data_IF_547889006600
#
_entry.id   IF_547889006600
#
_cell.length_a   1.000
_cell.length_b   1.000
_cell.length_c   1.000
_cell.angle_alpha   90.00
_cell.angle_beta   90.00
_cell.angle_gamma   90.00
#
_symmetry.space_group_name_H-M   'P 1'
#
loop_
_entity.id
_entity.type
_entity.pdbx_description
1 polymer ?
#
# COMPACT_ATOMS: atom_id res chain seq x y z
N UNK A 1 -0.09 -8.89 59.55
CA UNK A 1 1.42 -8.36 59.55
C UNK A 1 1.96 -9.80 59.26
N UNK A 2 2.94 -9.57 58.38
CA UNK A 2 3.56 -8.45 57.28
C UNK A 2 4.15 -9.10 56.12
N UNK A 3 4.95 -8.32 55.35
CA UNK A 3 5.82 -9.30 54.26
C UNK A 3 6.01 -10.34 53.48
N UNK A 4 5.19 -10.42 52.50
CA UNK A 4 5.35 -11.00 51.16
C UNK A 4 6.37 -10.50 50.35
N UNK A 5 7.80 -10.43 50.33
CA UNK A 5 8.93 -9.83 49.34
C UNK A 5 7.93 -9.99 48.04
N UNK A 6 7.92 -8.88 47.39
CA UNK A 6 7.76 -8.27 46.04
C UNK A 6 9.26 -8.58 44.89
N UNK A 7 8.94 -9.54 44.90
CA UNK A 7 10.09 -10.06 43.62
C UNK A 7 9.69 -9.18 42.23
N UNK A 8 10.48 -8.04 42.20
CA UNK A 8 10.73 -7.30 41.01
C UNK A 8 10.87 -7.74 39.20
N UNK A 9 10.07 -8.25 38.69
CA UNK A 9 10.03 -9.38 38.02
C UNK A 9 10.58 -8.37 36.57
N UNK A 10 11.95 -8.33 36.27
CA UNK A 10 12.35 -7.03 35.17
C UNK A 10 11.82 -7.68 33.78
N UNK A 11 10.36 -7.32 33.26
CA UNK A 11 10.19 -7.21 31.69
C UNK A 11 10.53 -5.98 31.03
N UNK A 12 11.39 -5.46 31.58
CA UNK A 12 12.72 -4.56 30.34
C UNK A 12 13.58 -5.86 29.72
N UNK A 13 12.81 -5.87 28.66
CA UNK A 13 13.98 -6.45 27.27
C UNK A 13 12.69 -6.97 26.27
N UNK A 14 12.51 -5.78 25.73
CA UNK A 14 11.62 -5.53 24.29
C UNK A 14 12.75 -5.35 23.79
N UNK A 15 12.92 -7.05 22.95
CA UNK A 15 14.24 -6.69 21.68
C UNK A 15 12.53 -7.38 20.67
N UNK A 16 12.68 -6.28 19.44
CA UNK A 16 12.45 -6.70 18.19
C UNK A 16 12.94 -5.45 17.33
N UNK A 17 14.01 -5.89 16.78
CA UNK A 17 13.88 -6.18 15.59
C UNK A 17 14.97 -6.95 14.34
N UNK A 18 14.38 -7.56 13.81
CA UNK A 18 14.59 -8.81 13.26
C UNK A 18 14.15 -9.56 11.75
N UNK A 19 13.63 -8.47 11.14
CA UNK A 19 14.52 -9.40 9.56
C UNK A 19 15.44 -8.16 8.42
N UNK A 20 16.51 -8.54 7.90
CA UNK A 20 16.96 -7.96 6.96
C UNK A 20 18.50 -8.87 6.35
N UNK A 21 17.72 -9.76 5.67
CA UNK A 21 18.73 -9.61 4.48
C UNK A 21 17.72 -9.51 2.88
N UNK A 22 18.22 -7.94 1.91
CA UNK A 22 17.74 -7.51 0.75
C UNK A 22 19.18 -7.78 0.22
N UNK A 23 19.71 -8.61 -0.01
CA UNK A 23 20.52 -8.79 -1.58
C UNK A 23 19.73 -8.76 -2.68
N UNK A 24 19.05 -8.22 -3.16
CA UNK A 24 18.17 -7.79 -4.25
C UNK A 24 18.27 -6.52 -4.98
N UNK A 25 18.67 -6.73 -6.11
CA UNK A 25 19.13 -5.26 -7.42
C UNK A 25 17.97 -4.33 -6.62
N UNK A 26 18.39 -3.11 -6.62
CA UNK A 26 17.85 -1.78 -6.09
C UNK A 26 16.56 -1.82 -7.10
N UNK A 27 15.23 -1.59 -6.69
CA UNK A 27 14.44 -1.05 -8.01
C UNK A 27 14.62 -0.57 -9.01
N UNK A 28 14.49 -0.81 -10.25
CA UNK A 28 14.59 -0.43 -11.50
C UNK A 28 14.43 0.98 -11.36
N UNK A 29 15.54 1.57 -11.99
CA UNK A 29 15.32 2.80 -12.04
C UNK A 29 13.85 3.73 -12.80
N UNK A 30 13.32 4.73 -12.36
CA UNK A 30 12.17 4.82 -12.80
C UNK A 30 12.02 6.49 -13.69
N UNK A 31 12.13 6.40 -14.95
CA UNK A 31 12.59 7.91 -15.68
C UNK A 31 11.47 8.23 -15.71
N UNK A 32 10.47 8.61 -15.29
CA UNK A 32 9.08 8.65 -15.64
C UNK A 32 8.68 8.55 -16.74
N UNK A 33 8.63 7.96 -17.38
CA UNK A 33 8.02 6.99 -19.00
C UNK A 33 6.96 6.10 -18.68
N UNK A 34 7.68 5.08 -18.33
CA UNK A 34 6.22 4.01 -18.21
C UNK A 34 5.87 3.83 -17.03
N UNK A 35 4.67 4.92 -17.20
CA UNK A 35 3.60 5.09 -15.50
C UNK A 35 3.44 3.57 -15.21
N UNK A 36 2.93 2.34 -15.62
CA UNK A 36 3.15 1.49 -15.11
C UNK A 36 3.90 0.61 -14.37
N UNK A 37 4.93 1.51 -14.21
CA UNK A 37 6.16 0.65 -13.54
C UNK A 37 6.16 1.48 -12.39
N UNK A 38 5.68 2.81 -12.07
CA UNK A 38 5.92 3.52 -10.73
C UNK A 38 5.42 2.76 -9.85
N UNK A 39 4.26 1.89 -9.22
CA UNK A 39 3.38 1.52 -8.36
C UNK A 39 4.46 0.36 -8.13
N UNK A 40 5.31 -0.63 -8.65
CA UNK A 40 5.69 -1.45 -8.34
C UNK A 40 7.12 -1.13 -7.81
N UNK A 41 7.47 -0.07 -8.03
CA UNK A 41 8.63 0.67 -7.88
C UNK A 41 8.42 1.47 -6.29
N UNK A 42 7.30 2.15 -5.74
CA UNK A 42 6.99 2.38 -4.51
C UNK A 42 6.80 1.30 -3.78
N UNK A 43 5.90 0.48 -4.43
CA UNK A 43 5.98 -1.06 -3.45
C UNK A 43 7.28 -1.69 -2.96
N UNK A 44 8.04 -1.33 -4.16
CA UNK A 44 9.40 -2.17 -3.06
C UNK A 44 9.98 -0.94 -2.40
N UNK A 45 10.10 0.30 -1.96
CA UNK A 45 10.35 1.10 -1.23
C UNK A 45 9.75 0.86 0.04
N UNK A 46 8.04 0.60 0.02
CA UNK A 46 7.33 0.20 1.17
C UNK A 46 7.84 -0.98 2.07
N UNK A 47 8.28 -2.12 1.30
CA UNK A 47 8.87 -2.97 1.24
C UNK A 47 10.28 -2.93 2.23
N UNK A 48 10.97 -2.05 1.43
CA UNK A 48 12.41 -1.68 2.40
C UNK A 48 12.08 -0.97 3.66
N UNK A 49 11.23 -0.37 3.68
CA UNK A 49 10.80 0.53 4.79
C UNK A 49 10.31 0.38 5.87
N UNK A 50 9.40 -0.91 5.47
CA UNK A 50 8.44 -2.23 6.58
C UNK A 50 9.77 -2.74 7.17
N UNK A 51 10.83 -3.29 6.35
CA UNK A 51 11.76 -3.97 6.79
C UNK A 51 13.11 -3.60 7.43
N UNK A 52 13.11 -2.04 7.50
CA UNK A 52 14.75 -1.30 7.71
C UNK A 52 13.80 -0.22 8.82
N UNK A 53 12.89 -0.50 10.01
CA UNK A 53 12.24 0.41 10.50
C UNK A 53 13.24 1.32 11.33
N UNK A 54 14.36 0.96 11.65
CA UNK A 54 15.72 1.89 12.20
C UNK A 54 15.89 2.67 10.98
N UNK A 55 16.94 2.97 9.92
CA UNK A 55 16.63 3.59 8.76
C UNK A 55 15.91 4.78 8.36
N UNK A 56 14.51 3.66 8.28
CA UNK A 56 13.39 4.56 7.61
C UNK A 56 12.28 4.92 8.53
N UNK A 57 12.45 5.17 9.65
CA UNK A 57 11.40 6.22 10.86
C UNK A 57 11.23 7.43 10.42
N UNK A 58 11.61 7.89 9.68
CA UNK A 58 11.03 9.39 9.44
C UNK A 58 10.94 9.36 7.95
N UNK A 59 9.62 9.84 7.66
CA UNK A 59 9.32 10.19 6.48
C UNK A 59 10.29 11.00 5.37
N UNK A 60 10.90 11.48 6.00
CA UNK A 60 12.19 12.14 5.22
C UNK A 60 13.53 11.18 4.59
N UNK A 61 13.36 10.02 5.56
CA UNK A 61 14.60 9.04 4.65
C UNK A 61 14.16 8.35 4.19
N UNK A 62 12.34 8.30 3.85
CA UNK A 62 11.82 7.39 3.03
C UNK A 62 11.55 7.87 1.44
N UNK A 63 11.13 9.95 1.71
CA UNK A 63 11.35 10.33 0.43
C UNK A 63 12.82 9.98 0.22
N UNK A 64 14.26 10.83 0.61
CA UNK A 64 15.07 10.61 -0.23
C UNK A 64 15.60 9.15 -0.35
N UNK A 65 15.33 8.67 0.11
CA UNK A 65 15.80 6.67 -0.45
C UNK A 65 14.93 6.53 -1.69
N UNK A 66 13.78 6.97 -1.70
CA UNK A 66 12.74 6.87 -2.68
C UNK A 66 13.29 7.40 -4.11
N UNK A 67 13.64 8.74 -3.95
CA UNK A 67 14.54 10.01 -4.51
C UNK A 67 15.54 8.98 -5.59
N UNK A 68 16.29 8.05 -4.81
CA UNK A 68 17.88 7.26 -5.40
C UNK A 68 17.05 6.46 -6.62
N UNK A 69 15.92 6.30 -7.00
CA UNK A 69 15.45 5.75 -7.91
C UNK A 69 15.13 6.06 -9.22
N UNK A 70 14.86 7.52 -8.75
CA UNK A 70 14.00 8.32 -9.81
C UNK A 70 15.50 8.62 -10.86
N UNK A 71 14.90 9.21 -12.20
CA UNK A 71 15.69 9.16 -13.33
C UNK A 71 15.19 10.25 -14.26
N UNK A 72 15.94 10.75 -15.45
CA UNK A 72 15.22 10.70 -16.90
C UNK A 72 14.46 12.18 -16.25
N UNK A 73 12.90 12.06 -16.31
CA UNK A 73 11.94 13.01 -16.34
C UNK A 73 11.65 13.52 -14.97
N UNK A 74 11.71 12.40 -14.26
CA UNK A 74 11.28 12.33 -12.36
C UNK A 74 12.32 12.27 -12.03
N UNK A 75 13.84 12.17 -12.20
CA UNK A 75 14.89 13.19 -12.22
C UNK A 75 15.13 14.71 -11.50
N UNK A 76 14.60 14.95 -12.76
CA UNK A 76 14.57 16.40 -13.16
C UNK A 76 13.42 17.19 -12.29
N UNK A 77 12.39 16.49 -12.05
CA UNK A 77 11.56 17.04 -11.47
C UNK A 77 11.81 17.11 -10.14
N UNK A 78 12.51 15.99 -9.52
CA UNK A 78 12.70 15.76 -8.04
C UNK A 78 14.23 17.07 -7.38
N UNK A 79 15.03 17.38 -8.86
CA UNK A 79 16.30 17.86 -8.79
C UNK A 79 16.00 19.23 -7.57
N UNK A 80 15.23 20.42 -7.88
CA UNK A 80 14.69 21.35 -7.00
C UNK A 80 14.78 21.36 -5.56
N UNK A 81 13.69 19.83 -5.06
CA UNK A 81 13.89 19.64 -4.18
C UNK A 81 15.11 19.03 -3.39
N UNK A 82 16.05 18.66 -4.10
CA UNK A 82 17.55 18.11 -3.66
C UNK A 82 18.19 19.36 -3.44
N UNK A 83 18.39 20.52 -4.55
CA UNK A 83 19.45 21.55 -3.92
C UNK A 83 19.07 22.08 -2.47
N UNK A 84 17.71 22.25 -2.44
CA UNK A 84 17.32 22.36 -1.09
C UNK A 84 16.73 21.51 -0.24
N UNK A 85 17.88 20.40 -0.08
CA UNK A 85 17.71 19.53 1.02
C UNK A 85 17.44 19.71 2.33
N UNK A 86 18.52 20.72 2.92
CA UNK A 86 18.35 20.81 4.58
C UNK A 86 17.16 21.69 4.77
N UNK A 87 16.04 22.21 3.72
CA UNK A 87 15.07 22.39 4.30
C UNK A 87 14.51 21.56 5.49
N UNK A 88 13.94 22.15 6.69
CA UNK A 88 13.35 21.92 7.91
C UNK A 88 12.01 21.54 8.03
N UNK A 89 11.35 22.79 7.02
CA UNK A 89 9.46 23.03 6.77
C UNK A 89 9.16 21.66 6.46
N UNK A 90 8.03 21.21 7.79
CA UNK A 90 6.90 19.57 7.56
C UNK A 90 6.12 19.99 6.28
N UNK A 91 5.91 21.13 5.70
CA UNK A 91 5.58 21.14 4.12
C UNK A 91 6.12 21.11 3.04
N UNK A 92 7.27 21.10 3.67
CA UNK A 92 8.49 20.24 2.71
C UNK A 92 8.45 19.23 1.47
N UNK A 93 8.02 19.03 0.06
CA UNK A 93 7.75 17.83 -0.25
C UNK A 93 8.92 16.78 0.52
N UNK A 94 10.37 16.92 0.67
CA UNK A 94 10.87 15.58 1.50
C UNK A 94 10.65 15.29 2.41
N UNK A 95 9.92 16.12 3.21
CA UNK A 95 9.57 16.07 4.68
C UNK A 95 8.10 15.47 5.16
N UNK A 96 7.17 14.83 3.88
CA UNK A 96 6.36 14.46 4.04
C UNK A 96 5.94 13.54 3.03
N UNK A 97 6.07 11.81 3.46
CA UNK A 97 5.80 11.01 2.78
C UNK A 97 4.75 10.93 1.83
N UNK A 98 3.04 11.41 2.61
CA UNK A 98 2.39 11.03 1.65
C UNK A 98 1.74 12.33 0.68
N UNK A 99 2.82 13.07 1.21
CA UNK A 99 2.68 14.58 -0.45
C UNK A 99 3.55 14.12 -1.18
N UNK A 100 5.13 13.70 -1.17
CA UNK A 100 5.59 12.99 -1.84
C UNK A 100 5.40 12.34 -2.55
N UNK A 101 4.40 11.14 -2.20
CA UNK A 101 3.87 10.04 -3.01
C UNK A 101 2.80 10.45 -3.55
N UNK A 102 2.00 11.54 -3.41
CA UNK A 102 0.61 11.63 -4.45
C UNK A 102 1.13 12.94 -5.04
N UNK A 103 1.90 13.83 -5.27
CA UNK A 103 2.78 14.46 -5.87
C UNK A 103 3.52 13.64 -7.62
N UNK A 104 4.10 12.63 -7.21
CA UNK A 104 4.67 11.55 -7.96
C UNK A 104 3.57 10.60 -8.56
N UNK A 105 2.52 10.43 -8.17
CA UNK A 105 1.79 9.78 -8.90
C UNK A 105 0.84 10.87 -9.47
N UNK A 106 0.56 11.60 -9.04
CA UNK A 106 0.05 12.79 -9.67
C UNK A 106 0.78 13.02 -11.42
N UNK A 107 1.87 13.22 -11.21
CA UNK A 107 3.14 13.60 -12.53
C UNK A 107 3.42 12.21 -13.06
N UNK A 108 3.62 11.47 -12.49
CA UNK A 108 4.08 10.46 -13.47
C UNK A 108 2.98 8.87 -13.32
N UNK A 109 2.08 9.06 -12.26
CA UNK A 109 1.39 7.42 -12.30
C UNK A 109 0.27 7.48 -13.39
N UNK A 110 -0.27 6.86 -13.91
CA UNK A 110 -0.88 6.63 -15.03
C UNK A 110 -2.64 7.21 -14.66
N UNK A 111 -2.82 8.37 -15.93
CA UNK A 111 -3.74 9.12 -15.51
C UNK A 111 -5.38 8.59 -15.54
N UNK A 112 -5.29 7.79 -15.55
CA UNK A 112 -6.84 6.61 -15.66
C UNK A 112 -6.45 5.75 -15.03
N UNK A 113 -5.98 5.55 -14.29
CA UNK A 113 -4.56 4.00 -12.90
C UNK A 113 -6.25 3.58 -12.86
N UNK A 114 -7.35 4.49 -11.87
CA UNK A 114 -8.00 4.40 -11.22
C UNK A 114 -9.56 3.95 -11.71
N UNK A 115 -9.91 4.66 -13.34
CA UNK A 115 -10.54 4.16 -13.93
C UNK A 115 -11.02 2.86 -14.64
N UNK A 116 -9.72 2.41 -14.96
CA UNK A 116 -8.97 1.12 -15.56
C UNK A 116 -9.54 -0.02 -14.26
N UNK A 117 -8.70 0.15 -13.12
CA UNK A 117 -9.71 -0.87 -11.73
C UNK A 117 -10.71 -0.32 -11.66
N UNK A 118 -11.95 0.73 -11.79
CA UNK A 118 -13.22 0.86 -11.47
C UNK A 118 -13.81 -0.16 -12.93
N UNK A 119 -12.94 0.27 -14.45
CA UNK A 119 -13.69 -0.67 -15.39
C UNK A 119 -13.53 -2.09 -15.00
N UNK A 120 -12.27 -2.39 -14.46
CA UNK A 120 -11.83 -4.08 -14.33
C UNK A 120 -12.52 -4.49 -13.30
N UNK A 121 -13.29 -3.85 -12.30
CA UNK A 121 -14.14 -4.27 -11.30
C UNK A 121 -15.33 -4.40 -11.95
N UNK A 122 -16.02 -3.35 -12.29
CA UNK A 122 -17.07 -3.53 -13.15
C UNK A 122 -17.63 -5.00 -14.21
N UNK A 123 -16.51 -4.67 -14.71
CA UNK A 123 -16.46 -6.18 -15.53
C UNK A 123 -16.11 -7.70 -14.99
N UNK A 124 -15.75 -7.33 -13.68
CA UNK A 124 -15.50 -8.71 -12.85
C UNK A 124 -16.42 -9.68 -12.63
N UNK A 125 -16.75 -10.79 -12.96
CA UNK A 125 -17.32 -11.71 -12.92
C UNK A 125 -16.81 -13.41 -12.70
N UNK A 126 -17.23 -13.74 -11.65
CA UNK A 126 -16.96 -15.19 -11.36
C UNK A 126 -17.66 -16.19 -12.32
N UNK A 127 -17.02 -16.90 -12.78
CA UNK A 127 -17.71 -18.01 -13.73
C UNK A 127 -17.97 -18.99 -12.71
N UNK A 128 -18.81 -19.66 -13.22
CA UNK A 128 -20.07 -20.51 -12.85
C UNK A 128 -19.16 -22.05 -12.40
N UNK A 129 -18.00 -22.56 -12.97
CA UNK A 129 -17.21 -23.18 -11.98
C UNK A 129 -16.17 -22.86 -11.26
N UNK A 130 -15.79 -21.04 -11.37
CA UNK A 130 -14.61 -20.63 -11.11
C UNK A 130 -14.12 -20.56 -9.72
N UNK A 131 -13.13 -20.27 -9.54
CA UNK A 131 -12.44 -20.31 -8.45
C UNK A 131 -12.23 -19.39 -7.70
N UNK A 132 -13.36 -19.33 -6.49
CA UNK A 132 -13.61 -18.07 -5.52
C UNK A 132 -12.40 -17.33 -5.32
N UNK A 133 -11.26 -17.38 -4.62
CA UNK A 133 -9.95 -17.43 -4.25
C UNK A 133 -9.50 -16.77 -5.43
N UNK A 134 -9.60 -16.81 -6.64
CA UNK A 134 -9.50 -16.40 -7.94
C UNK A 134 -9.91 -14.88 -7.96
N UNK A 135 -11.17 -15.02 -8.15
CA UNK A 135 -11.92 -14.15 -8.04
C UNK A 135 -11.75 -12.97 -6.65
N UNK A 136 -11.75 -13.19 -5.44
CA UNK A 136 -11.26 -12.53 -4.86
C UNK A 136 -9.77 -11.95 -4.46
N UNK A 137 -8.76 -12.84 -5.15
CA UNK A 137 -8.21 -12.21 -5.39
C UNK A 137 -7.42 -10.82 -6.69
N UNK A 138 -8.30 -11.19 -7.30
CA UNK A 138 -8.60 -10.23 -8.30
C UNK A 138 -9.36 -9.27 -8.38
N UNK A 139 -10.49 -9.10 -7.17
CA UNK A 139 -11.26 -7.85 -6.67
C UNK A 139 -10.29 -7.14 -6.10
N UNK A 140 -9.83 -7.63 -4.89
CA UNK A 140 -8.38 -6.89 -4.12
C UNK A 140 -7.79 -6.21 -4.64
N UNK A 141 -6.95 -7.11 -5.96
CA UNK A 141 -5.89 -6.39 -6.37
C UNK A 141 -6.55 -4.65 -7.33
N UNK A 142 -7.94 -4.84 -8.25
CA UNK A 142 -8.28 -3.93 -8.30
C UNK A 142 -8.83 -2.83 -7.00
N UNK A 143 -9.22 -3.24 -6.00
CA UNK A 143 -9.73 -2.56 -4.98
C UNK A 143 -8.51 -1.57 -4.61
N UNK A 144 -7.23 -2.33 -4.49
CA UNK A 144 -6.32 -1.36 -3.67
C UNK A 144 -5.52 -0.43 -4.93
N UNK A 145 -6.16 -0.16 -6.67
CA UNK A 145 -5.99 0.39 -7.17
C UNK A 145 -6.75 1.79 -7.11
N UNK A 146 -8.17 1.45 -6.57
CA UNK A 146 -9.15 2.81 -6.74
C UNK A 146 -9.11 3.55 -5.07
N UNK A 147 -8.67 3.04 -4.25
CA UNK A 147 -8.62 3.94 -2.82
C UNK A 147 -9.92 4.01 -2.05
N UNK A 148 -10.32 4.92 -2.31
CA UNK A 148 -11.81 5.82 -1.08
C UNK A 148 -13.17 5.64 -2.05
N UNK A 149 -13.50 4.19 -2.93
CA UNK A 149 -14.54 4.41 -3.58
C UNK A 149 -16.17 3.87 -2.29
N UNK A 150 -15.82 3.83 -1.11
CA UNK A 150 -16.94 3.50 -0.25
C UNK A 150 -16.92 2.05 0.10
N UNK A 151 -17.37 1.68 0.98
CA UNK A 151 -17.74 0.50 2.03
C UNK A 151 -18.69 -0.28 1.22
N UNK A 152 -19.65 0.53 0.75
CA UNK A 152 -20.72 0.15 0.26
C UNK A 152 -21.05 -0.31 -1.42
N UNK A 153 -19.79 0.63 -1.63
CA UNK A 153 -19.83 0.43 -3.34
C UNK A 153 -18.73 -1.05 -3.96
N UNK A 154 -18.08 -1.11 -2.99
CA UNK A 154 -17.32 -2.33 -2.75
C UNK A 154 -18.20 -3.43 -2.45
N UNK A 155 -18.94 -3.21 -1.52
CA UNK A 155 -19.79 -4.70 -1.27
C UNK A 155 -20.78 -4.69 -2.02
N UNK A 156 -21.38 -3.92 -3.37
CA UNK A 156 -22.02 -4.04 -4.59
C UNK A 156 -21.62 -4.38 -5.38
N UNK A 157 -20.59 -3.81 -5.57
CA UNK A 157 -19.86 -4.47 -7.01
C UNK A 157 -19.18 -6.07 -6.40
N UNK A 158 -18.93 -6.66 -5.54
CA UNK A 158 -18.57 -7.93 -4.85
C UNK A 158 -19.56 -8.51 -5.50
N UNK A 159 -20.55 -8.27 -4.60
CA UNK A 159 -22.02 -8.99 -5.01
C UNK A 159 -22.16 -9.19 -6.12
N UNK A 160 -22.36 -8.22 -7.07
CA UNK A 160 -22.99 -8.56 -8.32
C UNK A 160 -22.03 -8.93 -9.02
N UNK A 161 -20.58 -9.44 -8.92
CA UNK A 161 -19.59 -9.83 -9.53
C UNK A 161 -19.43 -11.56 -9.13
N UNK A 162 -20.46 -12.09 -7.77
CA UNK A 162 -20.40 -13.49 -7.53
C UNK A 162 -21.64 -14.23 -8.32
N UNK A 163 -20.85 -15.28 -8.54
CA UNK A 163 -21.92 -16.39 -8.78
C UNK A 163 -23.24 -16.64 -8.42
N UNK A 164 -24.75 -17.05 -9.08
CA UNK A 164 -25.48 -17.04 -8.22
C UNK A 164 -26.08 -17.78 -7.26
N UNK A 165 -25.41 -19.41 -7.16
CA UNK A 165 -25.40 -20.32 -6.37
C UNK A 165 -24.69 -19.67 -5.00
N UNK A 166 -23.45 -19.43 -4.85
CA UNK A 166 -22.88 -18.34 -3.87
C UNK A 166 -23.79 -17.43 -2.96
N UNK A 167 -24.26 -16.25 -4.49
CA UNK A 167 -25.15 -15.78 -3.67
C UNK A 167 -26.54 -16.08 -2.94
N UNK A 168 -27.03 -17.46 -3.56
CA UNK A 168 -27.91 -18.34 -2.79
C UNK A 168 -27.79 -18.89 -1.17
N UNK A 169 -26.31 -19.18 -0.99
CA UNK A 169 -26.14 -19.76 0.20
C UNK A 169 -25.67 -18.66 1.27
N UNK A 170 -24.98 -17.39 0.67
CA UNK A 170 -25.01 -15.83 1.34
C UNK A 170 -26.46 -16.09 1.62
N UNK A 171 -27.61 -15.59 0.97
CA UNK A 171 -28.83 -15.42 1.28
C UNK A 171 -29.66 -16.73 2.19
N UNK A 172 -29.40 -17.99 1.86
CA UNK A 172 -29.93 -18.69 3.11
C UNK A 172 -29.00 -18.71 4.29
N UNK A 173 -27.98 -18.25 4.32
CA UNK A 173 -26.98 -18.01 5.82
C UNK A 173 -27.25 -16.98 6.47
N UNK A 174 -27.75 -15.79 5.49
CA UNK A 174 -27.85 -14.30 5.98
C UNK A 174 -28.57 -13.92 7.37
N UNK A 175 -29.57 -15.37 7.63
CA UNK A 175 -30.17 -15.29 9.26
C UNK A 175 -28.75 -15.18 9.91
N UNK A 176 -27.70 -15.04 9.75
CA UNK A 176 -27.21 -15.57 11.05
C UNK A 176 -25.63 -15.06 11.19
N UNK A 177 -25.75 -13.66 10.23
CA UNK A 177 -24.07 -12.81 10.36
C UNK A 177 -24.52 -11.90 10.49
N UNK A 178 -24.44 -11.23 11.74
CA UNK A 178 -24.34 -10.08 12.67
C UNK A 178 -23.04 -9.51 13.12
N UNK A 179 -21.79 -9.81 12.43
CA UNK A 179 -20.32 -9.98 13.18
C UNK A 179 -19.65 -9.80 12.02
N UNK A 180 -19.32 -8.66 11.74
CA UNK A 180 -18.42 -7.76 10.93
C UNK A 180 -17.99 -6.46 11.26
N UNK A 181 -17.61 -6.93 12.65
CA UNK A 181 -16.71 -5.41 13.16
C UNK A 181 -15.12 -5.69 12.41
#
# INVERSE_FOLDING_TARGET
>A
MGKITQAVSPRDNYKAPAFKILSTKAPDSFDGTQAHKLRGSIQYCQLIFHNDTANFFSYRNKALYSTSFLTGRAGKWIEPYLLNISNEDPSYLLNNWQSFETQLFTLFGHPNEVRKAEQELDKLRMKESGNVSLYISHFRSSMSRIGDWGKRAYIHVYRRGLESRLLDQLASHLGTFDTLQ
#
